data_IF_061197418547
#
_entry.id   IF_061197418547
#
_cell.length_a   1.000
_cell.length_b   1.000
_cell.length_c   1.000
_cell.angle_alpha   90.00
_cell.angle_beta   90.00
_cell.angle_gamma   90.00
#
_symmetry.space_group_name_H-M   'P 1'
#
loop_
_entity.id
_entity.type
_entity.pdbx_description
1 polymer ?
#
# COMPACT_ATOMS: atom_id res chain seq x y z
N UNK A 1 -21.36 -24.33 9.16
CA UNK A 1 -19.62 -24.11 8.59
C UNK A 1 -19.26 -23.61 7.98
N UNK A 2 -17.79 -22.71 9.10
CA UNK A 2 -16.99 -21.53 8.81
C UNK A 2 -16.01 -21.90 7.26
N UNK A 3 -15.99 -20.66 6.57
CA UNK A 3 -15.46 -20.69 5.39
C UNK A 3 -14.00 -21.19 6.11
N UNK A 4 -13.60 -20.82 6.83
CA UNK A 4 -12.16 -21.32 7.56
C UNK A 4 -12.16 -23.05 7.71
N UNK A 5 -13.16 -23.58 8.15
CA UNK A 5 -12.80 -24.72 8.16
C UNK A 5 -12.84 -25.57 6.74
N UNK A 6 -13.47 -25.14 5.58
CA UNK A 6 -13.64 -25.52 4.49
C UNK A 6 -12.41 -25.41 3.58
N UNK A 7 -11.19 -24.05 4.07
CA UNK A 7 -10.19 -23.65 3.09
C UNK A 7 -8.94 -24.82 4.18
N UNK A 8 -9.53 -25.95 5.29
CA UNK A 8 -8.35 -26.72 5.25
C UNK A 8 -8.31 -27.75 4.92
N UNK A 9 -9.58 -28.08 3.91
CA UNK A 9 -9.89 -29.16 2.70
C UNK A 9 -9.28 -28.81 1.21
N UNK A 10 -9.29 -27.87 0.68
CA UNK A 10 -8.77 -27.21 -0.39
C UNK A 10 -7.46 -27.70 -0.62
N UNK A 11 -7.22 -28.67 -1.61
CA UNK A 11 -6.08 -29.12 -1.91
C UNK A 11 -5.25 -28.10 -2.77
N UNK A 12 -3.60 -28.29 -2.25
CA UNK A 12 -2.67 -27.25 -2.89
C UNK A 12 -2.49 -26.69 -3.85
N UNK A 13 -2.74 -28.10 -4.73
CA UNK A 13 -2.69 -27.87 -6.24
C UNK A 13 -3.49 -27.27 -6.78
N UNK A 14 -4.88 -27.24 -6.09
CA UNK A 14 -6.02 -26.67 -6.99
C UNK A 14 -6.38 -25.12 -6.19
N UNK A 15 -5.77 -24.88 -5.40
CA UNK A 15 -5.39 -23.15 -4.50
C UNK A 15 -4.46 -22.96 -5.14
N UNK A 16 -3.33 -23.53 -5.61
CA UNK A 16 -2.00 -22.82 -6.58
C UNK A 16 -2.75 -22.46 -8.14
N UNK A 17 -3.78 -23.43 -8.58
CA UNK A 17 -4.03 -23.64 -9.87
C UNK A 17 -4.76 -22.55 -9.77
N UNK A 18 -6.45 -22.41 -8.96
CA UNK A 18 -6.75 -21.08 -9.10
C UNK A 18 -6.30 -19.73 -8.64
N UNK A 19 -4.70 -19.75 -7.97
CA UNK A 19 -4.32 -18.13 -8.23
C UNK A 19 -3.40 -18.06 -8.84
N UNK A 20 -2.84 -18.74 -9.50
CA UNK A 20 -1.97 -18.50 -10.39
C UNK A 20 -2.20 -18.14 -11.47
N UNK A 21 -3.70 -19.53 -12.39
CA UNK A 21 -4.28 -18.87 -13.34
C UNK A 21 -5.36 -18.01 -13.54
N UNK A 22 -6.02 -18.07 -12.30
CA UNK A 22 -7.89 -17.64 -12.26
C UNK A 22 -7.58 -15.99 -12.25
N UNK A 23 -7.31 -15.79 -10.75
CA UNK A 23 -6.54 -14.58 -10.04
C UNK A 23 -5.39 -13.50 -10.50
N UNK A 24 -4.75 -13.93 -11.13
CA UNK A 24 -3.62 -13.08 -11.38
C UNK A 24 -4.15 -12.84 -12.83
N UNK A 25 -4.35 -13.62 -13.83
CA UNK A 25 -4.92 -13.29 -15.48
C UNK A 25 -5.91 -11.88 -15.49
N UNK A 26 -6.05 -11.85 -13.90
CA UNK A 26 -7.28 -10.55 -14.34
C UNK A 26 -6.89 -9.30 -13.98
N UNK A 27 -5.47 -9.35 -13.62
CA UNK A 27 -4.74 -8.12 -13.06
C UNK A 27 -3.63 -8.06 -14.33
N UNK A 28 -3.60 -9.21 -15.45
CA UNK A 28 -3.03 -8.46 -16.80
C UNK A 28 -3.46 -6.89 -17.60
N UNK A 29 -2.67 -6.59 -17.89
CA UNK A 29 -3.22 -4.91 -18.58
C UNK A 29 -4.64 -5.40 -19.42
N UNK A 30 -5.01 -6.29 -20.10
CA UNK A 30 -5.96 -6.06 -21.04
C UNK A 30 -7.16 -6.76 -20.24
N UNK A 31 -7.28 -7.44 -19.26
CA UNK A 31 -8.06 -7.77 -18.53
C UNK A 31 -8.63 -6.81 -17.70
N UNK A 32 -7.32 -5.67 -16.79
CA UNK A 32 -7.74 -4.76 -16.24
C UNK A 32 -8.37 -3.74 -16.81
N UNK A 33 -7.88 -3.20 -18.15
CA UNK A 33 -8.73 -2.58 -18.83
C UNK A 33 -10.40 -2.84 -18.64
N UNK A 34 -10.54 -4.25 -19.31
CA UNK A 34 -11.70 -4.34 -19.61
C UNK A 34 -12.73 -4.89 -18.28
N UNK A 35 -11.98 -5.31 -17.35
CA UNK A 35 -13.36 -5.37 -16.37
C UNK A 35 -12.78 -5.37 -15.02
N UNK A 36 -12.60 -3.78 -14.67
CA UNK A 36 -12.15 -3.00 -13.26
C UNK A 36 -12.60 -4.19 -11.97
N UNK A 37 -13.87 -3.97 -11.83
CA UNK A 37 -15.12 -4.46 -11.63
C UNK A 37 -14.39 -5.77 -10.74
N UNK A 38 -13.90 -7.18 -11.43
CA UNK A 38 -13.26 -8.42 -11.41
C UNK A 38 -12.30 -8.59 -10.57
N UNK A 39 -11.18 -6.99 -10.78
CA UNK A 39 -10.17 -6.93 -10.26
C UNK A 39 -10.77 -6.24 -8.88
N UNK A 40 -11.59 -5.80 -8.26
CA UNK A 40 -12.06 -5.41 -7.24
C UNK A 40 -12.83 -6.47 -6.69
N UNK A 41 -13.54 -7.25 -6.64
CA UNK A 41 -14.13 -8.23 -6.54
C UNK A 41 -13.11 -9.47 -5.93
N UNK A 42 -12.38 -9.37 -6.76
CA UNK A 42 -11.09 -10.38 -6.93
C UNK A 42 -10.27 -10.26 -5.34
N UNK A 43 -9.56 -8.69 -5.39
CA UNK A 43 -9.18 -8.37 -4.24
C UNK A 43 -9.71 -8.03 -3.13
N UNK A 44 -11.12 -7.71 -2.46
CA UNK A 44 -12.18 -7.92 -1.35
C UNK A 44 -12.10 -9.40 -1.55
N UNK A 45 -12.04 -10.57 -2.46
CA UNK A 45 -12.32 -12.10 -2.21
C UNK A 45 -11.00 -12.41 -1.27
N UNK A 46 -9.74 -11.86 -1.79
CA UNK A 46 -8.38 -11.75 -1.21
C UNK A 46 -8.39 -11.32 0.49
N UNK A 47 -8.79 -9.96 0.54
CA UNK A 47 -8.76 -9.63 1.47
C UNK A 47 -9.70 -10.23 3.18
N UNK A 48 -10.79 -10.94 2.56
CA UNK A 48 -11.27 -11.30 3.36
C UNK A 48 -10.82 -13.05 3.78
N UNK A 49 -10.72 -13.87 2.37
CA UNK A 49 -9.26 -14.60 2.85
C UNK A 49 -8.30 -14.68 3.86
N UNK A 50 -7.44 -13.07 3.84
CA UNK A 50 -6.72 -12.92 4.28
C UNK A 50 -7.29 -12.47 6.57
N UNK A 51 -8.05 -11.92 6.64
CA UNK A 51 -8.81 -11.76 7.56
C UNK A 51 -9.48 -12.92 8.35
N UNK A 52 -9.18 -14.45 8.03
CA UNK A 52 -9.42 -15.61 8.34
C UNK A 52 -8.84 -15.49 9.89
N UNK A 53 -9.24 -16.22 11.00
CA UNK A 53 -8.74 -16.51 11.86
C UNK A 53 -8.09 -18.09 11.95
N UNK A 54 -6.53 -17.82 11.82
CA UNK A 54 -5.71 -19.24 12.27
C UNK A 54 -5.60 -19.82 10.64
N UNK A 55 -5.41 -19.61 9.84
CA UNK A 55 -5.16 -19.92 8.30
C UNK A 55 -4.17 -21.32 8.05
N UNK A 56 -4.45 -22.23 7.60
CA UNK A 56 -3.14 -22.84 7.36
C UNK A 56 -1.74 -22.30 7.02
N UNK A 57 -0.79 -23.04 7.22
CA UNK A 57 0.42 -22.38 6.82
C UNK A 57 0.37 -22.01 5.42
N UNK A 58 -0.15 -23.24 4.93
CA UNK A 58 0.31 -23.60 3.41
C UNK A 58 -0.71 -22.30 2.80
N UNK A 59 -2.06 -21.95 3.01
CA UNK A 59 -2.80 -21.61 2.43
C UNK A 59 -2.33 -19.69 2.70
N UNK A 60 -1.81 -19.47 3.95
CA UNK A 60 -1.17 -18.24 3.68
C UNK A 60 -0.22 -17.80 3.20
N UNK A 61 0.64 -18.55 3.40
CA UNK A 61 2.05 -18.49 1.93
C UNK A 61 1.38 -18.46 0.24
N UNK A 62 0.55 -19.25 0.44
CA UNK A 62 -0.25 -18.51 -1.27
C UNK A 62 -0.53 -17.51 -1.21
N UNK A 63 -2.00 -16.98 -0.14
CA UNK A 63 -2.36 -15.74 -0.42
C UNK A 63 -1.39 -14.02 -0.49
N UNK A 64 -0.55 -14.64 0.44
CA UNK A 64 1.18 -13.43 0.04
C UNK A 64 1.87 -13.88 -0.94
N UNK A 65 1.84 -14.66 -1.35
CA UNK A 65 2.39 -14.47 -2.63
C UNK A 65 1.05 -13.85 -4.07
N UNK A 66 -0.01 -14.30 -3.85
CA UNK A 66 -0.84 -13.40 -4.61
C UNK A 66 -0.93 -11.98 -4.75
N UNK A 67 -0.79 -11.60 -3.30
CA UNK A 67 -0.66 -9.97 -3.18
C UNK A 67 0.60 -9.54 -3.55
N UNK A 68 1.21 -10.50 -3.71
CA UNK A 68 2.81 -9.45 -3.89
C UNK A 68 2.73 -9.77 -5.65
N UNK A 69 2.39 -10.84 -6.28
CA UNK A 69 2.21 -10.73 -7.76
C UNK A 69 1.16 -9.71 -8.47
N UNK A 70 0.41 -9.59 -7.58
CA UNK A 70 -0.83 -8.44 -8.04
C UNK A 70 0.18 -7.13 -8.13
N UNK A 71 0.46 -7.11 -6.93
CA UNK A 71 1.27 -5.82 -6.56
C UNK A 71 2.22 -5.45 -7.61
N UNK A 72 3.31 -6.37 -8.06
CA UNK A 72 3.87 -6.13 -9.50
C UNK A 72 3.09 -5.62 -10.81
N UNK A 73 1.93 -6.63 -11.11
CA UNK A 73 0.98 -6.10 -12.22
C UNK A 73 0.06 -4.67 -12.15
N UNK A 74 -0.22 -3.86 -10.91
CA UNK A 74 -0.32 -3.39 -10.89
C UNK A 74 0.65 -1.86 -11.66
N UNK A 75 -0.04 -0.71 -12.24
CA UNK A 75 0.58 0.11 -12.87
C UNK A 75 1.16 1.01 -11.98
N UNK A 76 2.44 1.32 -12.76
CA UNK A 76 3.70 1.82 -11.74
C UNK A 76 3.28 3.61 -11.39
N UNK A 77 2.74 4.32 -12.17
CA UNK A 77 1.87 5.28 -12.05
C UNK A 77 0.43 4.80 -11.71
N UNK A 78 0.25 5.65 -10.36
CA UNK A 78 -1.00 5.70 -9.44
C UNK A 78 -1.82 6.69 -10.41
N UNK A 79 -2.90 6.56 -11.04
CA UNK A 79 -3.56 7.23 -11.30
C UNK A 79 -5.00 7.68 -10.62
N UNK A 80 -4.86 8.05 -9.39
CA UNK A 80 -5.53 8.03 -8.39
C UNK A 80 -7.40 7.95 -8.16
N UNK A 81 -7.48 9.11 -9.23
CA UNK A 81 -8.73 9.72 -10.21
C UNK A 81 -9.52 8.24 -10.76
N UNK A 82 -8.75 7.40 -11.26
CA UNK A 82 -9.31 6.39 -12.00
C UNK A 82 -9.52 5.54 -11.20
N UNK A 83 -8.57 4.63 -10.79
CA UNK A 83 -7.96 3.30 -10.21
C UNK A 83 -7.78 2.87 -8.12
N UNK A 84 -8.87 4.22 -7.73
CA UNK A 84 -8.86 4.36 -6.53
C UNK A 84 -8.80 3.38 -5.91
N UNK A 85 -10.19 2.30 -6.42
CA UNK A 85 -10.91 1.49 -5.84
C UNK A 85 -9.97 0.03 -5.94
N UNK A 86 -9.17 0.01 -6.45
CA UNK A 86 -8.40 -1.61 -6.65
C UNK A 86 -7.39 -1.10 -5.91
N UNK A 87 -6.38 0.08 -6.04
CA UNK A 87 -5.47 0.45 -5.15
C UNK A 87 -5.66 0.84 -3.81
N UNK A 88 -6.99 1.02 -3.34
CA UNK A 88 -7.65 0.93 -1.88
C UNK A 88 -7.62 -0.52 -1.55
N UNK A 89 -8.53 -1.18 -2.52
CA UNK A 89 -8.60 -2.94 -1.87
C UNK A 89 -7.75 -3.68 -2.01
N UNK A 90 -6.42 -3.70 -2.55
CA UNK A 90 -5.28 -4.09 -2.56
C UNK A 90 -4.43 -3.80 -0.92
N UNK A 91 -4.57 -2.08 -0.68
CA UNK A 91 -3.59 -1.22 0.44
C UNK A 91 -4.75 -2.22 1.39
N UNK A 92 -5.80 -2.76 1.44
CA UNK A 92 -6.71 -3.18 2.89
C UNK A 92 -6.15 -4.80 2.66
N UNK A 93 -5.62 -5.05 1.54
CA UNK A 93 -5.22 -6.79 2.24
C UNK A 93 -3.90 -6.88 2.11
N UNK A 94 -2.96 -5.45 2.13
CA UNK A 94 -1.52 -5.33 2.39
C UNK A 94 -1.56 -4.61 4.10
N UNK A 95 -2.72 -4.39 4.55
CA UNK A 95 -2.93 -3.54 5.81
C UNK A 95 -3.20 -5.02 6.70
N UNK A 96 -3.67 -5.82 5.98
CA UNK A 96 -3.73 -7.02 7.06
C UNK A 96 -3.31 -7.95 7.38
N UNK A 97 -1.96 -7.87 6.27
CA UNK A 97 -0.76 -8.77 5.90
C UNK A 97 0.13 -8.40 7.15
N UNK A 98 0.18 -6.71 7.57
CA UNK A 98 1.27 -6.52 8.79
C UNK A 98 2.22 -6.71 8.60
N UNK A 99 2.52 -7.09 7.27
CA UNK A 99 4.46 -7.22 6.79
C UNK A 99 4.80 -6.06 6.51
N UNK A 100 6.19 -5.73 7.49
CA UNK A 100 6.62 -4.42 7.62
C UNK A 100 7.80 -4.11 6.10
N UNK A 101 7.72 -5.32 5.19
CA UNK A 101 8.83 -5.42 4.44
C UNK A 101 8.80 -5.72 2.93
N UNK A 102 7.52 -5.19 2.31
CA UNK A 102 7.15 -5.52 0.92
C UNK A 102 8.26 -4.53 0.91
N UNK A 103 9.02 -5.43 -0.23
CA UNK A 103 10.33 -4.67 -1.06
C UNK A 103 10.18 -3.77 -1.46
N UNK A 104 9.62 -2.60 -1.34
CA UNK A 104 8.70 -1.56 -2.11
C UNK A 104 9.65 -1.04 -3.08
N UNK A 105 10.72 -1.44 -3.92
CA UNK A 105 11.75 -1.27 -4.47
C UNK A 105 11.72 -0.41 -5.98
N UNK A 106 10.28 -1.39 -6.64
CA UNK A 106 10.55 -1.34 -7.83
C UNK A 106 9.80 0.14 -9.09
N UNK A 107 9.38 0.75 -7.80
CA UNK A 107 8.71 2.20 -8.34
C UNK A 107 8.58 3.39 -7.38
N UNK A 108 8.67 4.49 -7.51
CA UNK A 108 8.53 5.43 -6.22
C UNK A 108 7.07 5.68 -6.18
N UNK A 109 6.49 6.34 -6.87
CA UNK A 109 5.20 6.56 -6.90
C UNK A 109 4.24 5.73 -6.24
N UNK A 110 4.72 3.94 -6.42
CA UNK A 110 3.36 3.21 -6.00
C UNK A 110 4.14 2.44 -4.65
N UNK A 111 5.81 2.86 -4.58
CA UNK A 111 6.33 2.90 -3.08
C UNK A 111 5.36 3.76 -1.98
N UNK A 112 5.76 5.06 -2.26
CA UNK A 112 5.10 6.31 -1.93
C UNK A 112 3.86 6.22 -1.33
N UNK A 113 2.79 6.13 -2.28
CA UNK A 113 1.52 5.92 -1.78
C UNK A 113 1.07 4.27 -0.95
N UNK A 114 1.91 3.53 -0.81
CA UNK A 114 1.65 2.23 -0.12
C UNK A 114 2.14 2.59 1.72
N UNK A 115 3.38 3.53 1.74
CA UNK A 115 3.63 4.18 2.39
C UNK A 115 2.85 5.44 3.52
N UNK A 116 2.69 6.12 2.80
CA UNK A 116 1.29 7.15 2.80
C UNK A 116 0.30 6.19 3.31
N UNK A 117 -0.39 5.48 2.42
CA UNK A 117 -1.50 4.58 2.89
C UNK A 117 -1.44 4.16 4.65
N UNK A 118 -0.28 3.38 4.59
CA UNK A 118 0.15 2.78 5.90
C UNK A 118 0.34 3.99 7.42
N UNK A 119 0.47 5.14 6.78
CA UNK A 119 0.55 5.92 8.12
C UNK A 119 -0.62 6.54 7.86
N UNK A 120 -1.34 6.57 7.01
CA UNK A 120 -2.39 7.34 7.41
C UNK A 120 -3.59 6.08 7.60
N UNK A 121 -2.85 5.16 8.06
CA UNK A 121 -3.76 3.88 8.98
C UNK A 121 -3.68 3.60 10.50
N UNK A 122 -2.59 4.52 10.95
CA UNK A 122 -1.62 4.45 12.21
C UNK A 122 -0.88 3.19 11.53
N UNK A 123 -0.54 2.16 10.92
CA UNK A 123 0.30 0.87 10.94
C UNK A 123 1.60 1.74 11.19
N UNK A 124 1.97 2.71 10.54
CA UNK A 124 3.29 3.38 10.64
C UNK A 124 3.60 4.19 11.02
N UNK A 125 4.70 4.89 11.82
CA UNK A 125 4.62 6.02 12.60
C UNK A 125 4.79 7.34 11.36
N UNK A 126 4.27 8.32 12.18
CA UNK A 126 4.23 9.65 11.44
C UNK A 126 5.56 10.31 11.02
N UNK A 127 6.87 9.72 11.53
CA UNK A 127 8.00 9.71 11.18
C UNK A 127 8.49 9.16 9.71
N UNK A 128 7.93 8.37 8.82
CA UNK A 128 7.57 7.50 7.96
C UNK A 128 7.39 8.50 7.00
N UNK A 129 6.82 9.64 7.35
CA UNK A 129 6.20 10.86 6.58
C UNK A 129 7.29 11.54 5.85
N UNK A 130 8.19 11.98 7.02
CA UNK A 130 9.29 12.87 6.78
C UNK A 130 10.44 12.14 5.81
N UNK A 131 10.95 10.58 6.24
CA UNK A 131 11.70 9.74 5.09
C UNK A 131 10.97 10.08 3.90
N UNK A 132 9.88 9.97 3.27
CA UNK A 132 8.95 9.79 2.35
C UNK A 132 9.08 11.08 1.53
N UNK A 133 8.84 12.33 2.55
CA UNK A 133 9.30 13.54 1.95
C UNK A 133 10.65 13.83 1.32
N UNK A 134 11.97 13.49 1.91
CA UNK A 134 12.82 13.30 1.16
C UNK A 134 13.57 12.43 0.32
N UNK A 135 12.74 11.16 -0.03
CA UNK A 135 13.07 10.50 -1.27
C UNK A 135 11.94 10.59 -2.68
N UNK A 136 11.06 11.85 -2.16
CA UNK A 136 10.05 12.19 -3.08
C UNK A 136 10.75 13.75 -3.78
N UNK A 137 11.62 14.41 -3.12
CA UNK A 137 12.14 15.87 -3.03
C UNK A 137 12.34 16.38 -4.28
N UNK A 138 13.29 14.97 -4.55
CA UNK A 138 13.94 15.06 -5.73
C UNK A 138 12.93 14.61 -7.29
N UNK A 139 11.72 13.96 -6.79
CA UNK A 139 10.83 13.44 -8.24
C UNK A 139 10.56 14.38 -8.88
N UNK A 140 10.41 14.09 -10.23
CA UNK A 140 9.82 14.86 -11.17
C UNK A 140 8.40 15.13 -10.99
N UNK A 141 8.02 14.04 -10.86
CA UNK A 141 6.09 14.29 -11.07
C UNK A 141 5.62 14.51 -9.61
N UNK A 142 5.47 15.60 -9.57
CA UNK A 142 5.19 16.07 -7.77
C UNK A 142 3.82 16.16 -7.45
N UNK A 143 2.91 16.28 -8.18
CA UNK A 143 1.47 16.71 -8.71
C UNK A 143 0.76 15.24 -7.75
N UNK A 144 1.06 13.96 -8.74
CA UNK A 144 0.40 12.95 -8.04
C UNK A 144 0.75 13.03 -6.76
N UNK A 145 2.09 12.99 -6.10
CA UNK A 145 2.83 13.06 -5.03
C UNK A 145 1.97 13.43 -3.93
N UNK A 146 1.99 14.91 -4.23
CA UNK A 146 1.38 15.83 -3.26
C UNK A 146 -0.28 15.62 -2.99
N UNK A 147 -0.88 15.09 -3.96
CA UNK A 147 -2.10 14.49 -3.78
C UNK A 147 -2.04 13.04 -2.57
N UNK A 148 -0.97 12.22 -3.08
CA UNK A 148 -0.92 11.13 -2.19
C UNK A 148 -1.00 11.58 -0.61
N UNK A 149 0.25 12.56 -0.79
CA UNK A 149 0.48 13.47 0.81
C UNK A 149 -0.98 14.02 1.29
N UNK A 150 -1.51 14.74 0.24
CA UNK A 150 -2.55 15.43 1.37
C UNK A 150 -3.84 14.32 1.86
N UNK A 151 -4.01 13.50 0.74
CA UNK A 151 -4.97 12.11 1.06
C UNK A 151 -4.26 11.63 2.03
N UNK A 152 -2.73 10.89 2.30
CA UNK A 152 -2.42 10.75 3.91
C UNK A 152 -2.50 11.87 5.14
N UNK A 153 -2.42 12.74 4.89
CA UNK A 153 -2.39 13.47 6.49
C UNK A 153 -3.81 14.04 6.81
N UNK A 154 -4.68 13.90 6.02
CA UNK A 154 -6.69 13.94 6.06
C UNK A 154 -6.68 12.56 6.48
N UNK A 155 -6.58 11.66 6.50
CA UNK A 155 -6.70 10.30 6.94
C UNK A 155 -5.97 10.10 8.40
N UNK A 156 -5.00 10.71 8.41
CA UNK A 156 -4.06 10.77 9.42
C UNK A 156 -4.38 11.47 10.39
N UNK A 157 -5.47 12.43 10.32
CA UNK A 157 -6.28 12.91 11.40
C UNK A 157 -7.62 12.32 11.62
N UNK A 158 -7.99 11.46 11.16
CA UNK A 158 -9.31 11.17 11.11
C UNK A 158 -8.92 9.70 11.79
N UNK A 159 -8.42 8.85 11.89
CA UNK A 159 -7.96 7.62 12.12
C UNK A 159 -7.42 7.41 13.21
N UNK A 160 -8.40 6.92 14.63
CA UNK A 160 -7.75 6.76 15.89
C UNK A 160 -6.89 5.46 15.95
N UNK A 161 -5.45 6.03 15.79
CA UNK A 161 -4.35 5.03 16.52
C UNK A 161 -3.64 5.30 17.17
N UNK A 162 -2.75 4.61 17.96
CA UNK A 162 -1.22 5.86 18.99
C UNK A 162 -0.40 5.98 17.99
N UNK A 163 -0.28 5.89 17.21
CA UNK A 163 0.69 5.81 16.28
C UNK A 163 0.23 7.57 15.70
N UNK A 164 -0.64 7.68 15.28
CA UNK A 164 -1.52 9.07 14.50
C UNK A 164 -1.87 10.03 15.56
N UNK A 165 -1.62 9.63 17.08
CA UNK A 165 -2.73 10.59 18.06
C UNK A 165 -2.09 11.98 17.86
N UNK A 166 -2.87 12.41 18.71
CA UNK A 166 -3.06 14.22 19.19
C UNK A 166 -1.37 14.36 18.96
N UNK A 167 -0.62 13.85 20.66
CA UNK A 167 0.87 14.00 20.02
C UNK A 167 1.60 13.99 19.63
N UNK A 168 1.61 12.66 18.93
CA UNK A 168 2.56 12.05 17.25
C UNK A 168 2.22 13.17 16.58
N UNK A 169 1.14 13.67 16.65
CA UNK A 169 0.70 14.53 15.29
C UNK A 169 1.86 16.01 15.63
N UNK A 170 1.62 16.32 16.46
CA UNK A 170 2.45 17.79 17.30
C UNK A 170 3.68 17.39 17.57
N UNK A 171 4.20 16.41 17.70
CA UNK A 171 5.80 15.78 17.63
C UNK A 171 6.38 16.21 16.14
N UNK A 172 5.76 15.63 15.31
CA UNK A 172 5.59 15.13 13.92
C UNK A 172 5.96 16.61 13.10
N UNK A 173 4.97 17.53 13.58
CA UNK A 173 4.83 18.84 12.98
C UNK A 173 5.81 20.21 13.25
N UNK A 174 6.45 19.73 14.57
CA UNK A 174 7.31 20.22 15.01
C UNK A 174 8.99 19.65 14.33
N UNK A 175 9.24 18.57 14.13
CA UNK A 175 10.47 18.16 13.23
C UNK A 175 10.08 18.31 11.45
N UNK A 176 9.06 18.48 11.07
CA UNK A 176 8.77 18.93 10.40
C UNK A 176 9.30 20.53 9.70
N UNK A 177 8.49 21.55 10.65
CA UNK A 177 9.19 22.77 10.43
C UNK A 177 10.78 22.47 11.11
N UNK A 178 10.90 22.11 11.55
CA UNK A 178 12.93 21.89 11.62
C UNK A 178 13.44 21.75 10.31
N UNK A 179 12.85 20.86 9.82
CA UNK A 179 13.47 20.43 8.81
C UNK A 179 12.87 21.57 7.79
N UNK A 180 12.13 22.10 7.40
CA UNK A 180 11.27 23.38 6.48
C UNK A 180 12.92 24.46 6.42
N UNK A 181 13.44 24.86 8.04
CA UNK A 181 13.75 25.94 8.44
C UNK A 181 15.47 25.41 7.48
N UNK A 182 15.39 24.15 8.18
CA UNK A 182 16.94 23.79 7.65
C UNK A 182 17.30 23.83 6.62
N UNK A 183 16.49 23.32 5.32
CA UNK A 183 16.35 23.33 3.61
C UNK A 183 16.44 24.76 3.68
N UNK A 184 15.43 25.94 3.81
CA UNK A 184 15.37 27.32 3.66
C UNK A 184 16.77 27.73 4.00
N UNK A 185 17.44 27.46 5.19
CA UNK A 185 18.79 27.92 5.45
C UNK A 185 19.86 27.28 4.53
N UNK A 186 19.58 26.58 3.46
CA UNK A 186 20.56 25.37 2.78
C UNK A 186 21.67 24.88 3.48
N UNK A 187 20.93 24.61 4.97
CA UNK A 187 21.70 23.54 5.89
C UNK A 187 21.71 22.48 5.16
N UNK A 188 20.50 21.48 4.38
CA UNK A 188 20.59 20.24 3.99
C UNK A 188 20.80 21.29 2.87
N UNK A 189 21.22 20.30 1.77
CA UNK A 189 21.27 20.41 0.25
C UNK A 189 20.28 19.54 -0.12
N UNK A 190 19.36 19.75 -0.95
CA UNK A 190 18.52 19.21 -1.70
C UNK A 190 19.49 18.94 -2.78
N UNK A 191 19.90 17.42 -2.96
CA UNK A 191 19.79 16.77 -3.81
C UNK A 191 19.07 16.59 -4.81
N UNK A 192 19.11 17.86 -6.24
CA UNK A 192 18.66 17.11 -7.51
C UNK A 192 18.88 16.23 -7.94
N UNK A 193 18.25 15.07 -7.61
CA UNK A 193 18.74 13.88 -8.46
C UNK A 193 18.81 14.25 -9.61
N UNK A 194 19.49 14.46 -10.48
CA UNK A 194 19.58 14.65 -12.13
C UNK A 194 19.62 13.36 -12.29
N UNK A 195 18.23 12.77 -12.75
CA UNK A 195 17.78 11.61 -13.97
C UNK A 195 17.89 11.77 -15.44
#
# INVERSE_FOLDING_TARGET
MSLSLWMQHVAEDKLQSFTEVLLIQQFEVKNRTKSPETCQCVLQGLLQAMKLPNPAQFCWSFLCQAVEKIYELLPNEVQVRKECKIYCSHKKCIFQFNMFLLHLQNNIEKATFMKLYLVSQGRLPLTNLSATIEIVAGYHQKENILWMFLHSFYHARIVKHENTGVLKRMDWLLDLMGYIRNVANKSIPLQNVDL
#
